data_IF_823719410600
#
_entry.id   IF_823719410600
#
_cell.length_a   1.000
_cell.length_b   1.000
_cell.length_c   1.000
_cell.angle_alpha   90.00
_cell.angle_beta   90.00
_cell.angle_gamma   90.00
#
_symmetry.space_group_name_H-M   'P 1'
#
loop_
_entity.id
_entity.type
_entity.pdbx_description
1 polymer ?
#
# COMPACT_ATOMS: atom_id res chain seq x y z
N UNK A 1 -31.27 -0.44 29.46
CA UNK A 1 -31.12 -0.51 28.39
C UNK A 1 -29.87 0.64 27.97
N UNK A 2 -28.96 -0.01 27.80
CA UNK A 2 -27.67 1.08 27.80
C UNK A 2 -27.27 1.26 26.12
N UNK A 3 -27.06 2.38 25.80
CA UNK A 3 -26.90 2.46 24.26
C UNK A 3 -25.48 3.29 24.26
N UNK A 4 -24.38 3.13 23.84
CA UNK A 4 -23.11 3.32 23.96
C UNK A 4 -22.11 3.88 21.87
N UNK A 5 -22.41 5.38 21.71
CA UNK A 5 -21.57 5.66 20.44
C UNK A 5 -19.94 5.36 20.46
N UNK A 6 -19.82 4.60 19.14
CA UNK A 6 -18.80 4.43 18.82
C UNK A 6 -18.09 5.17 17.27
N UNK A 7 -17.66 5.27 17.28
CA UNK A 7 -18.11 6.32 16.01
C UNK A 7 -16.66 5.60 14.81
N UNK A 8 -15.46 5.30 15.41
CA UNK A 8 -14.60 4.54 14.38
C UNK A 8 -14.84 2.89 15.26
N UNK A 9 -15.28 2.34 15.83
CA UNK A 9 -15.16 0.81 15.54
C UNK A 9 -15.22 0.14 14.91
N UNK A 10 -15.37 0.15 13.54
CA UNK A 10 -15.17 -0.63 12.29
C UNK A 10 -13.22 -0.49 11.67
N UNK A 11 -12.69 0.84 12.48
CA UNK A 11 -11.57 0.84 12.11
C UNK A 11 -10.53 0.15 13.07
N UNK A 12 -11.35 0.20 14.34
CA UNK A 12 -10.22 -0.01 15.06
C UNK A 12 -11.00 -1.66 16.24
N UNK A 13 -11.17 -2.59 15.75
CA UNK A 13 -12.05 -3.74 15.62
C UNK A 13 -11.12 -4.36 17.17
N UNK A 14 -9.70 -4.32 17.51
CA UNK A 14 -9.03 -5.09 18.35
C UNK A 14 -9.38 -4.38 19.93
N UNK A 15 -10.10 -3.21 19.42
CA UNK A 15 -10.18 -2.53 21.11
C UNK A 15 -11.73 -2.35 20.90
N UNK A 16 -12.21 -2.88 20.20
CA UNK A 16 -13.89 -2.60 20.03
C UNK A 16 -14.31 -4.22 20.04
N UNK A 17 -13.43 -4.95 20.23
CA UNK A 17 -13.75 -6.20 20.60
C UNK A 17 -13.07 -6.63 22.24
N UNK A 18 -12.18 -6.20 22.47
CA UNK A 18 -11.87 -5.73 23.72
C UNK A 18 -12.58 -5.35 24.57
N UNK A 19 -13.15 -4.20 23.96
CA UNK A 19 -14.34 -3.31 24.98
C UNK A 19 -15.61 -4.14 24.94
N UNK A 20 -15.89 -5.21 24.21
CA UNK A 20 -17.13 -5.68 24.18
C UNK A 20 -16.85 -6.77 25.13
N UNK A 21 -15.66 -7.56 24.91
CA UNK A 21 -15.42 -8.53 26.65
C UNK A 21 -15.43 -7.57 27.92
N UNK A 22 -14.67 -6.40 27.89
CA UNK A 22 -14.76 -5.98 29.19
C UNK A 22 -16.53 -5.83 29.26
N UNK A 23 -17.50 -5.21 28.40
CA UNK A 23 -18.38 -5.05 28.75
C UNK A 23 -19.68 -6.10 29.23
N UNK A 24 -19.42 -7.44 28.74
CA UNK A 24 -19.92 -8.34 28.96
C UNK A 24 -19.49 -8.85 30.06
N UNK A 25 -17.88 -8.92 30.89
CA UNK A 25 -17.82 -9.01 32.05
C UNK A 25 -17.72 -8.18 33.19
N UNK A 26 -18.62 -6.90 33.00
CA UNK A 26 -19.47 -6.21 33.84
C UNK A 26 -20.80 -6.33 33.71
N UNK A 27 -21.28 -7.44 33.20
CA UNK A 27 -23.21 -8.10 32.97
C UNK A 27 -23.39 -7.04 31.95
N UNK A 28 -22.72 -6.64 31.17
CA UNK A 28 -23.24 -5.57 29.81
C UNK A 28 -23.47 -6.70 28.65
N UNK A 29 -24.82 -7.40 28.41
CA UNK A 29 -24.49 -7.98 27.32
C UNK A 29 -25.34 -7.53 25.66
N UNK A 30 -24.07 -7.78 24.97
CA UNK A 30 -24.83 -6.86 23.26
C UNK A 30 -26.20 -7.57 22.82
N UNK A 31 -27.06 -6.26 22.77
CA UNK A 31 -28.27 -7.01 22.28
C UNK A 31 -28.58 -6.74 20.85
N UNK A 32 -28.23 -5.73 20.17
CA UNK A 32 -27.82 -5.37 19.02
C UNK A 32 -26.97 -4.13 19.01
N UNK A 33 -26.73 -3.49 17.16
CA UNK A 33 -26.11 -2.09 16.94
C UNK A 33 -27.19 -2.02 16.01
N UNK A 34 -26.69 -0.71 15.56
CA UNK A 34 -26.70 0.07 14.70
C UNK A 34 -25.87 0.38 13.77
N UNK A 35 -25.35 -0.21 12.78
CA UNK A 35 -23.69 0.29 11.45
C UNK A 35 -24.41 1.52 11.48
N UNK A 36 -25.34 2.12 10.82
CA UNK A 36 -25.20 3.67 10.26
C UNK A 36 -25.24 4.70 11.19
N UNK A 37 -25.69 4.12 12.46
CA UNK A 37 -25.19 5.59 13.79
C UNK A 37 -24.22 5.18 14.72
N UNK A 38 -23.62 4.29 14.25
CA UNK A 38 -22.26 3.58 15.20
C UNK A 38 -22.64 3.26 16.42
N UNK A 39 -23.54 3.13 16.97
CA UNK A 39 -24.25 2.92 18.30
C UNK A 39 -24.27 1.02 18.78
N UNK A 40 -23.85 0.62 20.23
CA UNK A 40 -23.92 -0.55 20.32
C UNK A 40 -24.88 -0.21 21.53
N UNK A 41 -25.99 -1.55 21.38
CA UNK A 41 -27.42 -1.40 22.25
C UNK A 41 -26.69 -2.59 22.93
N UNK A 42 -27.43 -2.94 24.79
CA UNK A 42 -27.00 -3.61 25.66
C UNK A 42 -28.13 -4.18 26.43
N UNK A 43 -28.46 -5.14 26.62
CA UNK A 43 -29.01 -5.77 27.73
C UNK A 43 -28.22 -5.93 28.94
N UNK A 44 -28.62 -5.40 30.11
CA UNK A 44 -28.17 -5.36 31.50
C UNK A 44 -28.39 -7.64 31.59
N UNK A 45 -27.63 -8.02 32.06
CA UNK A 45 -27.21 -9.76 31.99
C UNK A 45 -26.56 -9.79 33.31
N UNK A 46 -26.07 -11.60 33.24
CA UNK A 46 -25.03 -11.95 34.25
C UNK A 46 -23.87 -11.36 33.60
N UNK A 47 -22.70 -11.51 34.90
CA UNK A 47 -21.71 -11.37 34.61
C UNK A 47 -20.41 -12.42 33.56
N UNK A 48 -20.26 -12.67 32.30
CA UNK A 48 -19.73 -13.61 31.69
C UNK A 48 -18.43 -13.27 31.22
N UNK A 49 -17.58 -13.97 31.39
CA UNK A 49 -16.25 -13.85 30.65
C UNK A 49 -16.38 -14.59 29.60
N UNK A 50 -16.54 -14.04 27.80
CA UNK A 50 -16.37 -14.53 26.66
C UNK A 50 -15.83 -13.97 25.65
N UNK A 51 -15.03 -14.23 24.62
CA UNK A 51 -14.46 -13.53 23.58
C UNK A 51 -15.46 -13.37 22.38
N UNK A 52 -14.81 -12.05 22.15
CA UNK A 52 -16.30 -11.04 21.22
C UNK A 52 -14.86 -11.34 19.90
N UNK A 53 -15.45 -11.47 18.76
CA UNK A 53 -15.06 -11.28 17.43
C UNK A 53 -15.99 -10.95 16.25
N UNK A 54 -15.21 -9.60 15.62
CA UNK A 54 -16.04 -9.08 14.46
C UNK A 54 -15.68 -9.29 13.57
N UNK A 55 -16.61 -10.20 12.53
CA UNK A 55 -16.51 -10.73 11.50
C UNK A 55 -17.02 -9.29 10.20
N UNK A 56 -16.34 -9.90 8.67
CA UNK A 56 -16.88 -9.05 7.86
C UNK A 56 -17.09 -10.33 6.63
N UNK A 57 -17.96 -10.80 6.27
CA UNK A 57 -18.26 -11.52 5.28
C UNK A 57 -18.54 -10.80 4.26
N UNK A 58 -18.36 -12.07 3.21
CA UNK A 58 -18.81 -11.48 1.54
C UNK A 58 -20.08 -11.52 1.11
N UNK A 59 -20.89 -12.63 2.01
CA UNK A 59 -22.58 -12.38 1.84
C UNK A 59 -22.67 -11.81 3.01
N UNK A 60 -24.21 -11.54 3.36
CA UNK A 60 -24.75 -11.17 4.18
C UNK A 60 -25.78 -12.62 5.00
N UNK A 61 -25.25 -13.62 4.78
CA UNK A 61 -26.47 -14.86 5.24
C UNK A 61 -25.33 -15.99 5.42
N UNK A 62 -24.12 -15.67 5.37
CA UNK A 62 -22.76 -16.70 6.00
C UNK A 62 -22.92 -17.71 6.89
N UNK A 63 -23.60 -18.93 7.03
CA UNK A 63 -23.54 -19.72 8.28
C UNK A 63 -21.93 -19.95 8.70
N UNK A 64 -22.17 -20.24 9.84
CA UNK A 64 -20.66 -20.38 10.64
C UNK A 64 -20.05 -21.15 9.85
N UNK A 65 -18.82 -21.38 9.44
CA UNK A 65 -17.92 -22.56 8.73
C UNK A 65 -17.67 -23.55 9.45
N UNK A 66 -18.21 -25.02 9.67
CA UNK A 66 -18.16 -26.21 10.27
C UNK A 66 -16.88 -26.17 11.49
N UNK A 67 -15.92 -25.96 10.67
CA UNK A 67 -14.18 -26.01 11.52
C UNK A 67 -14.65 -25.08 12.74
N UNK A 68 -14.88 -23.61 12.77
CA UNK A 68 -14.93 -22.57 13.79
C UNK A 68 -16.37 -23.03 14.80
N UNK A 69 -17.56 -23.70 14.00
CA UNK A 69 -18.85 -24.31 15.22
C UNK A 69 -18.19 -25.26 15.86
N UNK A 70 -16.93 -26.29 15.21
CA UNK A 70 -16.46 -27.48 16.18
C UNK A 70 -15.73 -27.02 16.94
N UNK A 71 -14.92 -25.83 16.73
CA UNK A 71 -13.75 -24.70 18.00
C UNK A 71 -15.15 -23.98 19.14
N UNK A 72 -16.23 -24.18 19.14
CA UNK A 72 -17.26 -23.68 20.05
C UNK A 72 -17.32 -22.02 19.68
N UNK A 73 -17.30 -21.69 18.30
CA UNK A 73 -17.72 -20.20 18.14
C UNK A 73 -19.23 -19.65 17.89
N UNK A 74 -19.75 -19.10 18.20
CA UNK A 74 -21.41 -19.22 18.05
C UNK A 74 -21.69 -17.74 17.05
N UNK A 75 -22.51 -17.10 15.93
CA UNK A 75 -22.94 -16.09 16.00
C UNK A 75 -24.06 -15.43 16.55
N UNK A 76 -23.31 -14.48 17.12
CA UNK A 76 -24.32 -13.46 17.93
C UNK A 76 -25.39 -12.68 17.34
N UNK A 77 -24.78 -11.60 16.34
CA UNK A 77 -24.90 -10.86 15.74
C UNK A 77 -25.14 -11.02 14.37
N UNK A 78 -25.81 -10.46 13.37
CA UNK A 78 -25.59 -10.02 12.17
C UNK A 78 -26.23 -8.88 11.55
N UNK A 79 -25.69 -7.85 10.91
CA UNK A 79 -26.24 -6.75 9.88
C UNK A 79 -25.61 -6.65 8.55
N UNK A 80 -26.11 -7.14 7.79
CA UNK A 80 -25.35 -6.82 6.71
C UNK A 80 -24.32 -8.05 6.31
N UNK A 81 -23.73 -7.35 6.21
CA UNK A 81 -21.89 -8.22 5.56
C UNK A 81 -21.23 -8.28 7.21
N UNK A 82 -21.66 -7.47 8.26
CA UNK A 82 -21.15 -7.45 9.56
C UNK A 82 -21.25 -8.74 10.52
N UNK A 83 -20.83 -9.52 11.08
CA UNK A 83 -21.47 -10.10 12.01
C UNK A 83 -20.36 -10.43 13.03
N UNK A 84 -21.26 -10.79 14.83
CA UNK A 84 -20.34 -10.80 15.44
C UNK A 84 -20.44 -12.11 16.31
N UNK A 85 -19.30 -12.44 16.51
CA UNK A 85 -19.44 -13.94 16.92
C UNK A 85 -18.54 -14.47 18.26
N UNK A 86 -19.14 -14.76 19.23
CA UNK A 86 -18.42 -15.24 20.54
C UNK A 86 -18.66 -16.38 20.53
N UNK A 87 -17.19 -16.95 21.62
CA UNK A 87 -16.95 -18.08 21.99
C UNK A 87 -17.05 -17.98 23.78
N UNK A 88 -17.14 -18.63 24.72
CA UNK A 88 -17.33 -18.90 25.67
C UNK A 88 -15.50 -19.19 26.16
N UNK A 89 -14.52 -19.66 25.53
CA UNK A 89 -13.35 -19.92 25.99
C UNK A 89 -12.42 -18.34 25.94
N UNK A 90 -11.53 -18.98 26.87
CA UNK A 90 -10.89 -17.59 27.41
C UNK A 90 -9.97 -17.68 25.57
N UNK A 91 -9.08 -16.50 25.35
CA UNK A 91 -8.54 -16.24 24.13
C UNK A 91 -7.15 -17.31 24.25
N UNK A 92 -6.64 -17.54 24.60
CA UNK A 92 -5.27 -17.92 24.70
C UNK A 92 -5.23 -20.07 24.51
N UNK A 93 -6.57 -20.44 24.97
CA UNK A 93 -7.37 -21.84 24.52
C UNK A 93 -7.48 -22.14 22.91
N UNK A 94 -7.94 -20.65 22.40
CA UNK A 94 -8.10 -20.73 20.92
C UNK A 94 -7.35 -20.90 20.17
N UNK A 95 -7.84 -22.54 19.34
CA UNK A 95 -6.92 -22.15 18.52
C UNK A 95 -7.69 -22.13 16.69
N UNK A 96 -8.81 -21.67 16.31
CA UNK A 96 -9.31 -21.20 14.77
C UNK A 96 -10.24 -20.03 15.35
N UNK A 97 -9.90 -18.95 14.74
CA UNK A 97 -10.10 -17.54 14.67
C UNK A 97 -11.19 -17.35 13.42
N UNK A 98 -12.59 -16.34 13.41
CA UNK A 98 -13.06 -15.86 12.21
C UNK A 98 -11.94 -15.33 11.61
N UNK A 99 -11.80 -15.44 9.65
CA UNK A 99 -11.03 -14.90 8.34
C UNK A 99 -11.28 -13.80 8.35
N UNK A 100 -10.10 -12.76 8.68
CA UNK A 100 -10.18 -11.57 8.66
C UNK A 100 -10.04 -11.04 7.27
N UNK A 101 -9.71 -11.86 5.84
CA UNK A 101 -9.14 -11.31 4.62
C UNK A 101 -10.01 -10.39 4.60
N UNK A 102 -11.68 -10.72 4.29
CA UNK A 102 -12.68 -9.78 3.69
C UNK A 102 -12.58 -8.19 4.65
N UNK A 103 -12.47 -8.16 5.57
CA UNK A 103 -12.35 -7.02 6.40
C UNK A 103 -10.66 -6.07 5.84
N UNK A 104 -9.67 -7.17 5.69
CA UNK A 104 -8.75 -6.42 5.44
C UNK A 104 -8.82 -5.89 4.21
N UNK A 105 -9.63 -6.53 3.12
CA UNK A 105 -9.83 -5.85 1.50
C UNK A 105 -10.34 -4.86 1.72
N UNK A 106 -11.45 -4.83 2.87
CA UNK A 106 -12.35 -3.61 2.91
C UNK A 106 -11.47 -1.99 3.00
N UNK A 107 -10.62 -2.60 4.49
CA UNK A 107 -9.50 -1.23 5.31
C UNK A 107 -8.63 -0.95 4.27
N UNK A 108 -8.38 -1.35 2.95
CA UNK A 108 -7.68 -0.86 1.71
C UNK A 108 -8.35 -0.25 1.04
N UNK A 109 -9.63 -0.73 0.66
CA UNK A 109 -10.13 0.12 -0.20
C UNK A 109 -10.75 1.64 0.69
N UNK A 110 -10.99 1.64 2.04
CA UNK A 110 -11.30 2.57 2.13
C UNK A 110 -9.91 3.49 3.23
N UNK A 111 -8.82 2.77 2.82
CA UNK A 111 -7.62 3.65 2.88
C UNK A 111 -7.19 4.45 1.75
N UNK A 112 -7.25 3.73 0.02
CA UNK A 112 -7.26 4.39 -0.62
C UNK A 112 -8.36 5.77 -1.00
N UNK A 113 -9.52 5.56 -0.32
CA UNK A 113 -10.51 6.87 -0.54
C UNK A 113 -10.26 8.00 0.24
N UNK A 114 -9.52 7.38 1.68
CA UNK A 114 -9.09 8.46 2.45
C UNK A 114 -7.68 9.52 2.05
N UNK A 115 -6.66 8.25 1.12
CA UNK A 115 -5.50 8.91 0.65
C UNK A 115 -6.20 9.89 -0.18
N UNK A 116 -7.46 9.06 -1.33
CA UNK A 116 -7.47 10.33 -2.41
C UNK A 116 -7.94 11.58 -1.90
N UNK A 117 -9.38 11.76 -0.56
CA UNK A 117 -9.51 13.02 0.04
C UNK A 117 -8.23 14.09 0.63
N UNK A 118 -7.03 13.27 1.36
CA UNK A 118 -6.47 13.69 1.59
C UNK A 118 -4.94 14.53 0.05
N UNK A 119 -5.19 13.89 -0.79
CA UNK A 119 -4.31 14.34 -1.44
C UNK A 119 -5.38 15.21 -2.30
N UNK A 120 -6.63 15.15 -2.66
CA UNK A 120 -7.48 16.15 -2.95
C UNK A 120 -6.96 17.89 -2.40
N UNK A 121 -7.19 17.76 -1.31
CA UNK A 121 -6.88 18.67 -0.31
C UNK A 121 -5.86 19.75 0.07
N UNK A 122 -4.60 18.50 -0.56
CA UNK A 122 -3.11 18.98 -0.69
C UNK A 122 -3.33 20.04 -2.18
N UNK A 123 -3.85 19.62 -2.93
CA UNK A 123 -3.53 20.31 -4.13
C UNK A 123 -4.14 21.52 -4.42
N UNK A 124 -5.95 21.28 -3.40
CA UNK A 124 -6.36 22.42 -3.48
C UNK A 124 -5.68 23.23 -2.47
N UNK A 125 -4.74 22.86 -1.15
CA UNK A 125 -4.03 23.89 -0.45
C UNK A 125 -2.48 24.49 -1.17
N UNK A 126 -2.25 23.83 -2.35
CA UNK A 126 -0.57 24.23 -3.09
C UNK A 126 -0.99 25.27 -4.07
N UNK A 127 -2.17 25.62 -4.38
CA UNK A 127 -2.88 26.63 -5.26
C UNK A 127 -2.44 27.97 -4.96
N UNK A 128 -3.20 28.10 -3.65
CA UNK A 128 -2.92 29.58 -3.04
C UNK A 128 -1.62 29.52 -2.16
N UNK A 129 -1.08 28.13 -1.54
CA UNK A 129 0.55 28.55 -1.58
C UNK A 129 1.79 29.15 -2.41
N UNK A 130 1.76 28.35 -3.51
CA UNK A 130 2.01 28.59 -4.77
C UNK A 130 2.09 30.03 -5.34
N UNK A 131 0.65 30.64 -5.61
CA UNK A 131 0.56 31.72 -5.59
C UNK A 131 1.42 33.17 -4.40
N UNK A 132 1.06 32.80 -3.09
CA UNK A 132 1.40 33.46 -1.89
C UNK A 132 3.21 33.71 -2.17
N UNK A 133 3.83 32.49 -2.49
CA UNK A 133 4.85 32.38 -2.57
C UNK A 133 5.90 32.88 -3.79
N UNK A 134 4.79 33.01 -5.50
CA UNK A 134 5.40 33.96 -5.91
C UNK A 134 5.54 35.23 -5.50
N UNK A 135 4.13 35.51 -5.51
CA UNK A 135 3.81 37.28 -4.44
C UNK A 135 4.78 37.84 -4.18
N UNK A 136 5.64 36.96 -3.32
CA UNK A 136 6.83 37.28 -1.93
C UNK A 136 7.94 37.00 -3.01
N UNK A 137 8.29 36.31 -4.00
CA UNK A 137 9.33 36.56 -4.89
C UNK A 137 9.71 37.85 -5.78
N UNK A 138 8.42 37.79 -6.25
CA UNK A 138 8.25 38.58 -7.71
C UNK A 138 8.03 40.12 -6.80
N UNK A 139 7.76 40.21 -5.47
CA UNK A 139 7.44 41.74 -4.94
C UNK A 139 5.92 42.29 -5.73
N UNK A 140 4.85 41.28 -6.04
CA UNK A 140 3.95 41.61 -6.43
C UNK A 140 3.07 41.56 -5.46
N UNK A 141 2.07 42.72 -4.90
CA UNK A 141 1.46 43.18 -4.13
C UNK A 141 -0.37 41.59 -4.50
N UNK A 142 -0.21 40.81 -3.37
CA UNK A 142 -1.23 40.15 -3.69
C UNK A 142 -2.70 40.73 -3.22
N UNK A 143 -3.47 40.90 -4.35
CA UNK A 143 -4.83 41.64 -4.09
C UNK A 143 -6.21 40.66 -3.74
N UNK A 144 -5.98 40.69 -2.26
CA UNK A 144 -7.66 39.54 -2.11
C UNK A 144 -8.50 39.93 -2.42
N UNK A 145 -9.08 39.68 -3.50
CA UNK A 145 -11.05 40.08 -3.67
C UNK A 145 -11.34 39.19 -2.57
N UNK A 146 -12.17 40.04 -2.00
CA UNK A 146 -13.89 39.15 -1.37
C UNK A 146 -14.67 38.64 -2.01
N UNK A 147 -14.97 36.88 -2.19
CA UNK A 147 -15.60 36.26 -3.02
C UNK A 147 -17.02 36.84 -2.55
N UNK A 148 -18.08 37.06 -3.21
CA UNK A 148 -19.57 37.14 -3.73
C UNK A 148 -20.20 36.70 -2.27
N UNK A 149 -19.41 34.99 -2.50
CA UNK A 149 -20.01 34.33 -2.00
C UNK A 149 -19.22 33.37 -0.93
N UNK A 150 -18.49 34.44 0.16
CA UNK A 150 -17.47 34.21 1.34
C UNK A 150 -18.35 33.19 2.52
N UNK A 151 -19.66 33.32 2.63
CA UNK A 151 -20.04 32.45 3.68
C UNK A 151 -20.06 31.12 3.03
N UNK A 152 -20.11 30.69 1.98
CA UNK A 152 -20.43 29.58 0.82
C UNK A 152 -18.87 28.87 1.07
N UNK A 153 -17.89 30.00 0.84
CA UNK A 153 -16.30 29.61 0.20
C UNK A 153 -15.68 29.00 1.66
N UNK A 154 -16.40 29.61 2.85
CA UNK A 154 -15.95 29.52 4.50
C UNK A 154 -16.12 28.29 4.76
N UNK A 155 -17.58 28.08 4.64
CA UNK A 155 -18.47 26.50 4.62
C UNK A 155 -17.68 25.80 3.94
N UNK A 156 -17.40 25.78 2.82
CA UNK A 156 -16.95 24.70 2.37
C UNK A 156 -15.34 24.35 2.59
N UNK A 157 -14.47 25.45 2.74
CA UNK A 157 -13.24 25.51 3.67
C UNK A 157 -13.62 24.81 4.98
N UNK A 158 -14.53 24.66 6.33
CA UNK A 158 -14.54 24.49 7.19
C UNK A 158 -14.92 22.94 6.93
N UNK A 159 -15.82 22.49 6.47
CA UNK A 159 -16.26 20.96 5.62
C UNK A 159 -14.93 20.19 5.16
N UNK A 160 -14.45 20.49 4.21
CA UNK A 160 -12.77 20.41 3.45
C UNK A 160 -11.81 19.86 5.12
N UNK A 161 -12.10 20.63 6.12
CA UNK A 161 -11.20 20.45 6.70
C UNK A 161 -11.32 19.77 8.11
N UNK A 162 -12.81 19.42 8.40
CA UNK A 162 -13.46 18.39 9.13
C UNK A 162 -13.37 17.14 8.23
N UNK A 163 -13.15 17.45 6.72
CA UNK A 163 -13.39 15.82 6.13
C UNK A 163 -11.57 15.42 6.00
N UNK A 164 -10.71 16.31 6.12
CA UNK A 164 -9.25 15.99 6.19
C UNK A 164 -9.22 15.78 7.70
N UNK A 165 -9.63 15.89 8.63
CA UNK A 165 -9.32 15.36 9.84
C UNK A 165 -9.75 14.22 10.31
N UNK A 166 -11.08 13.86 9.53
CA UNK A 166 -11.75 12.60 9.75
C UNK A 166 -10.76 11.62 8.76
N UNK A 167 -10.52 12.07 7.74
CA UNK A 167 -9.74 11.36 6.90
C UNK A 167 -8.10 11.10 7.21
N UNK A 168 -7.53 11.38 8.03
CA UNK A 168 -6.46 11.31 8.98
C UNK A 168 -6.13 10.51 9.83
N UNK A 169 -7.56 10.82 11.07
CA UNK A 169 -7.94 10.35 12.29
C UNK A 169 -7.85 8.58 11.74
N UNK A 170 -8.99 8.71 10.36
CA UNK A 170 -9.51 6.86 10.14
C UNK A 170 -8.23 6.41 9.60
N UNK A 171 -6.96 7.07 8.49
CA UNK A 171 -6.24 6.43 8.10
C UNK A 171 -5.33 5.63 9.21
N UNK A 172 -5.04 6.62 10.07
CA UNK A 172 -4.29 6.20 11.36
C UNK A 172 -4.57 5.15 12.08
N UNK A 173 -6.01 4.72 12.22
CA UNK A 173 -6.43 3.99 12.90
C UNK A 173 -6.33 2.76 12.08
N UNK A 174 -6.93 3.06 10.79
CA UNK A 174 -6.69 1.56 10.01
C UNK A 174 -5.23 1.16 9.27
N UNK A 175 -4.78 2.29 10.13
CA UNK A 175 -2.83 1.68 9.66
C UNK A 175 -2.37 0.47 11.06
N UNK A 176 -2.95 1.33 12.09
CA UNK A 176 -2.56 1.08 13.71
C UNK A 176 -3.29 -0.13 13.50
N UNK A 177 -4.18 -0.74 12.85
CA UNK A 177 -5.07 -2.30 13.20
C UNK A 177 -4.57 -3.01 11.80
N UNK A 178 -4.36 -2.45 11.23
CA UNK A 178 -3.28 -3.17 9.63
C UNK A 178 -2.23 -3.58 10.41
N UNK A 179 -1.44 -2.94 10.94
CA UNK A 179 -0.16 -3.15 11.79
C UNK A 179 -0.03 -4.44 12.88
N UNK A 180 -1.54 -4.60 13.35
CA UNK A 180 -1.82 -5.09 14.56
C UNK A 180 -1.81 -7.05 13.99
N UNK A 181 -2.93 -6.98 12.64
CA UNK A 181 -2.80 -8.12 12.26
C UNK A 181 -1.90 -8.23 11.05
N UNK A 182 -1.15 -7.55 10.80
CA UNK A 182 0.26 -7.91 10.04
C UNK A 182 1.70 -7.80 10.96
N UNK A 183 1.32 -7.81 12.12
CA UNK A 183 2.16 -7.91 13.25
C UNK A 183 2.43 -8.71 14.10
N UNK A 184 1.61 -9.70 13.99
CA UNK A 184 1.36 -11.28 14.48
C UNK A 184 1.75 -11.86 13.35
N UNK A 185 1.45 -11.33 11.91
CA UNK A 185 2.20 -12.34 10.50
C UNK A 185 3.25 -11.12 9.67
N UNK A 186 3.78 -10.50 11.42
CA UNK A 186 4.88 -9.25 10.67
C UNK A 186 6.05 -10.09 10.48
N UNK A 187 6.45 -10.90 10.82
CA UNK A 187 7.91 -12.64 11.12
C UNK A 187 7.42 -12.94 9.32
N UNK A 188 6.00 -12.81 8.89
CA UNK A 188 5.83 -13.01 7.56
C UNK A 188 6.56 -12.18 6.61
N UNK A 189 6.67 -10.98 6.76
CA UNK A 189 7.03 -9.64 5.80
C UNK A 189 8.36 -9.04 6.50
N UNK A 190 8.73 -9.63 7.45
CA UNK A 190 10.74 -9.44 7.78
C UNK A 190 11.68 -9.69 6.96
N UNK A 191 11.97 -8.15 6.26
CA UNK A 191 13.39 -8.42 5.52
C UNK A 191 14.13 -9.33 6.04
N UNK A 192 14.70 -10.61 5.16
CA UNK A 192 15.68 -11.55 5.92
C UNK A 192 17.22 -10.13 5.79
N UNK A 193 17.35 -10.07 7.01
CA UNK A 193 18.90 -9.62 6.67
C UNK A 193 19.66 -10.70 7.21
N UNK A 194 20.39 -11.26 6.06
CA UNK A 194 21.78 -12.39 6.45
C UNK A 194 22.52 -11.82 7.70
N UNK A 195 23.22 -12.81 8.50
CA UNK A 195 24.31 -12.52 9.39
C UNK A 195 25.49 -11.64 8.86
N UNK A 196 25.52 -10.89 9.71
CA UNK A 196 26.65 -9.38 9.26
C UNK A 196 27.96 -10.54 8.91
N UNK A 197 28.60 -10.66 7.84
CA UNK A 197 30.03 -11.09 8.33
C UNK A 197 30.71 -9.82 8.03
N UNK A 198 32.03 -9.60 8.57
CA UNK A 198 33.12 -8.54 8.53
C UNK A 198 33.95 -8.08 7.36
N UNK A 199 32.86 -8.68 6.73
CA UNK A 199 33.13 -8.27 4.91
C UNK A 199 33.63 -6.61 4.47
N UNK A 200 34.28 -6.37 3.94
CA UNK A 200 33.98 -4.76 2.89
C UNK A 200 32.89 -5.07 2.16
N UNK A 201 32.33 -3.23 3.15
CA UNK A 201 30.89 -2.56 2.14
C UNK A 201 30.74 -2.48 0.83
N UNK A 202 29.96 -2.52 -0.37
CA UNK A 202 29.55 -1.90 -1.68
C UNK A 202 28.01 -1.32 -1.57
N UNK A 203 28.55 -0.23 -1.77
CA UNK A 203 26.83 0.54 -2.01
C UNK A 203 26.80 0.92 -3.45
N UNK A 204 25.54 0.40 -4.03
CA UNK A 204 25.16 0.53 -5.52
C UNK A 204 23.58 1.37 -5.51
N UNK A 205 23.88 2.30 -6.20
CA UNK A 205 22.26 3.28 -6.83
C UNK A 205 21.29 2.53 -8.15
N UNK A 206 20.83 1.82 -8.03
CA UNK A 206 19.71 1.38 -9.11
C UNK A 206 18.31 2.30 -8.81
N UNK A 207 18.60 3.36 -9.97
CA UNK A 207 17.32 4.35 -10.01
C UNK A 207 16.07 3.61 -11.08
N UNK A 208 14.83 3.48 -10.75
CA UNK A 208 13.81 3.08 -11.78
C UNK A 208 13.94 1.48 -12.41
N UNK A 209 14.71 0.84 -11.15
CA UNK A 209 14.32 -0.93 -11.76
C UNK A 209 13.35 -1.10 -11.68
N UNK A 210 12.07 -0.59 -10.96
CA UNK A 210 10.87 -0.79 -11.15
C UNK A 210 10.13 -1.18 -12.82
N UNK A 211 10.27 -0.29 -13.73
CA UNK A 211 9.99 -0.11 -15.09
C UNK A 211 11.35 -1.45 -15.89
N UNK A 212 12.08 -1.77 -15.08
CA UNK A 212 12.88 -3.01 -16.03
C UNK A 212 13.15 -4.07 -14.98
N UNK A 213 12.19 -5.04 -14.24
CA UNK A 213 12.27 -5.62 -13.26
C UNK A 213 13.55 -6.66 -13.60
N UNK A 214 13.14 -7.19 -14.70
CA UNK A 214 14.21 -8.21 -15.36
C UNK A 214 15.85 -8.04 -15.17
N UNK A 215 16.23 -6.68 -15.80
CA UNK A 215 17.91 -6.24 -16.04
C UNK A 215 17.73 -6.06 -14.52
N UNK A 216 17.14 -5.57 -13.16
CA UNK A 216 17.11 -5.71 -12.23
C UNK A 216 18.19 -7.49 -11.55
N UNK A 217 16.95 -8.02 -11.47
CA UNK A 217 17.38 -9.44 -11.81
C UNK A 217 18.64 -10.11 -11.69
N UNK A 218 19.03 -10.19 -13.04
CA UNK A 218 20.17 -10.30 -13.97
C UNK A 218 21.52 -9.53 -13.13
N UNK A 219 21.44 -8.28 -12.40
CA UNK A 219 22.41 -7.32 -12.21
C UNK A 219 22.17 -7.58 -10.99
N UNK A 220 21.56 -8.52 -10.11
CA UNK A 220 21.70 -8.79 -8.78
C UNK A 220 22.00 -10.14 -8.81
N UNK A 221 22.37 -11.19 -9.96
CA UNK A 221 22.88 -12.40 -10.24
C UNK A 221 24.21 -12.32 -10.60
N UNK A 222 24.83 -11.12 -11.18
CA UNK A 222 25.66 -10.88 -11.59
C UNK A 222 26.89 -10.13 -10.20
N UNK A 223 26.11 -9.65 -9.36
CA UNK A 223 26.93 -9.39 -8.27
C UNK A 223 27.00 -10.55 -7.53
N UNK A 224 26.40 -11.58 -7.32
CA UNK A 224 26.53 -12.63 -6.53
C UNK A 224 27.18 -13.46 -6.94
N UNK A 225 27.71 -13.69 -8.41
CA UNK A 225 28.51 -14.01 -9.18
C UNK A 225 30.20 -13.31 -8.74
N UNK A 226 29.93 -12.40 -8.74
CA UNK A 226 31.88 -12.01 -8.41
C UNK A 226 31.57 -11.46 -6.93
N UNK A 227 30.93 -12.21 -5.81
CA UNK A 227 30.85 -12.35 -4.75
C UNK A 227 30.64 -10.79 -3.76
N UNK A 228 29.86 -10.34 -4.74
CA UNK A 228 28.75 -9.14 -3.92
C UNK A 228 27.76 -9.78 -3.31
N UNK A 229 27.22 -10.05 -2.04
CA UNK A 229 26.26 -10.44 -1.50
C UNK A 229 25.45 -9.43 -1.17
N UNK A 230 24.05 -9.65 -1.56
CA UNK A 230 23.04 -8.28 -1.16
C UNK A 230 22.58 -8.80 0.24
N UNK A 231 22.58 -7.67 1.22
CA UNK A 231 22.76 -7.95 2.51
C UNK A 231 21.43 -7.22 2.63
N UNK A 232 21.10 -5.67 2.08
CA UNK A 232 20.18 -4.66 2.48
C UNK A 232 19.80 -3.83 1.27
N UNK A 233 18.39 -3.55 1.32
CA UNK A 233 17.94 -2.79 0.13
C UNK A 233 17.43 -1.51 1.22
N UNK A 234 17.82 -0.30 0.52
CA UNK A 234 17.56 0.77 1.10
C UNK A 234 16.14 0.53 1.06
N UNK A 235 15.24 2.05 1.80
CA UNK A 235 13.92 2.05 2.57
C UNK A 235 13.14 2.50 0.75
N UNK A 236 13.80 3.09 0.22
CA UNK A 236 13.06 3.70 -1.37
C UNK A 236 13.00 3.05 -2.13
N UNK A 237 14.30 1.40 -1.81
CA UNK A 237 13.93 0.35 -2.78
C UNK A 237 15.64 0.49 -3.81
N UNK A 238 16.26 1.63 -4.18
CA UNK A 238 16.70 2.23 -4.83
C UNK A 238 18.19 2.07 -4.71
N UNK A 239 18.44 2.15 -3.12
CA UNK A 239 20.30 1.47 -3.00
C UNK A 239 20.12 0.45 -2.30
N UNK A 240 21.48 -0.54 -3.05
CA UNK A 240 21.66 -1.57 -2.89
C UNK A 240 22.75 -1.82 -1.86
N UNK A 241 23.08 -2.34 -0.61
CA UNK A 241 23.45 -2.84 -0.17
C UNK A 241 24.27 -4.22 -0.39
N UNK A 242 26.06 -4.17 -0.30
CA UNK A 242 26.34 -5.78 -0.77
C UNK A 242 27.37 -5.49 0.22
N UNK A 243 27.83 -6.96 0.95
CA UNK A 243 29.01 -7.12 1.48
C UNK A 243 30.14 -8.58 0.76
N UNK A 244 31.14 -7.81 0.17
CA UNK A 244 32.00 -8.65 -0.26
C UNK A 244 32.08 -10.39 0.26
N UNK A 245 31.78 -11.46 -0.19
CA UNK A 245 32.52 -12.80 0.41
C UNK A 245 32.15 -13.30 -0.51
N UNK A 246 31.89 -14.78 -0.69
CA UNK A 246 31.74 -16.10 -1.70
C UNK A 246 31.29 -15.72 -2.63
N UNK A 247 31.85 -15.86 -4.08
CA UNK A 247 30.68 -16.20 -4.71
C UNK A 247 29.85 -17.11 -4.75
N UNK A 248 28.43 -16.98 -5.31
CA UNK A 248 27.16 -17.81 -5.11
C UNK A 248 25.97 -17.64 -6.18
N UNK A 249 25.49 -18.31 -6.41
CA UNK A 249 24.73 -18.82 -7.46
C UNK A 249 23.76 -18.46 -6.59
N UNK A 250 22.85 -17.46 -7.26
CA UNK A 250 21.64 -16.78 -6.53
C UNK A 250 20.64 -15.78 -7.86
N UNK A 251 19.51 -16.96 -7.55
CA UNK A 251 18.28 -16.38 -8.55
C UNK A 251 17.26 -15.27 -7.83
N UNK A 252 17.14 -14.01 -8.57
CA UNK A 252 16.53 -12.89 -7.91
C UNK A 252 15.20 -12.96 -8.34
N UNK A 253 13.87 -12.59 -8.19
CA UNK A 253 12.98 -12.32 -8.45
C UNK A 253 12.20 -11.26 -7.85
N UNK A 254 11.96 -9.96 -8.85
CA UNK A 254 11.23 -9.07 -8.42
C UNK A 254 10.00 -9.00 -9.06
N UNK A 255 8.93 -9.44 -8.54
CA UNK A 255 7.78 -9.51 -8.03
C UNK A 255 7.03 -7.92 -7.80
N UNK A 256 5.70 -7.76 -8.53
CA UNK A 256 4.34 -6.58 -8.31
C UNK A 256 3.44 -7.44 -7.93
N UNK A 257 2.84 -6.82 -7.18
CA UNK A 257 1.33 -7.17 -6.29
C UNK A 257 0.63 -6.12 -6.15
N UNK A 258 -0.44 -6.37 -6.87
CA UNK A 258 -1.52 -5.63 -6.36
C UNK A 258 -2.38 -6.04 -4.95
N UNK A 259 -1.92 -4.72 -3.79
CA UNK A 259 -2.40 -5.46 -2.32
C UNK A 259 -2.19 -6.96 -2.03
N UNK A 260 -0.70 -7.64 -1.76
CA UNK A 260 0.05 -8.54 -1.10
C UNK A 260 -0.79 -9.30 -0.38
N UNK A 261 -1.14 -10.47 -0.45
CA UNK A 261 -2.48 -11.13 0.71
C UNK A 261 -1.30 -11.87 1.55
N UNK A 262 -1.21 -12.02 3.14
CA UNK A 262 -0.65 -12.46 4.06
C UNK A 262 -0.52 -14.17 2.99
N UNK A 263 -0.97 -14.26 2.64
CA UNK A 263 -0.98 -15.76 2.38
C UNK A 263 0.22 -15.93 1.09
N UNK A 264 0.70 -15.01 0.45
CA UNK A 264 1.66 -15.01 -0.36
C UNK A 264 2.75 -14.57 -0.02
N UNK A 265 2.90 -14.29 0.96
CA UNK A 265 4.59 -14.00 1.62
C UNK A 265 4.56 -15.35 2.57
N UNK A 266 4.26 -16.23 3.33
CA UNK A 266 4.25 -17.75 3.47
C UNK A 266 4.04 -18.70 2.33
N UNK A 267 3.64 -19.02 1.58
CA UNK A 267 4.06 -19.84 0.09
C UNK A 267 5.03 -19.18 -0.59
N UNK A 268 5.46 -18.64 -0.82
CA UNK A 268 6.86 -18.33 -1.38
C UNK A 268 7.95 -18.55 -0.28
N UNK A 269 8.11 -18.49 1.00
CA UNK A 269 8.87 -18.15 2.04
C UNK A 269 8.70 -20.02 2.49
N UNK A 270 7.80 -20.91 2.43
CA UNK A 270 7.65 -22.50 2.33
C UNK A 270 7.98 -23.05 0.94
N UNK A 271 8.34 -22.29 0.12
CA UNK A 271 9.22 -22.75 -1.10
C UNK A 271 10.58 -22.10 -0.96
N UNK A 272 11.46 -22.01 0.11
CA UNK A 272 12.22 -21.67 0.40
C UNK A 272 13.17 -20.30 -0.21
N UNK A 273 12.28 -19.37 -0.81
CA UNK A 273 12.51 -17.79 -1.05
C UNK A 273 12.30 -16.99 -0.01
N UNK A 274 13.83 -15.98 -0.13
CA UNK A 274 13.87 -14.68 0.92
C UNK A 274 13.81 -13.89 0.29
N UNK A 275 12.71 -13.20 1.39
CA UNK A 275 12.43 -11.30 1.11
C UNK A 275 13.88 -10.89 1.65
N UNK A 276 14.24 -10.07 0.20
CA UNK A 276 15.43 -9.38 0.27
C UNK A 276 14.64 -7.45 0.42
N UNK A 277 13.62 -7.18 -0.07
CA UNK A 277 12.83 -6.41 0.06
C UNK A 277 11.62 -5.90 -0.33
N UNK A 278 10.63 -5.17 0.46
CA UNK A 278 9.13 -4.92 -0.08
C UNK A 278 8.71 -3.49 0.32
N UNK A 279 8.32 -2.52 -0.90
CA UNK A 279 8.06 -1.76 -0.70
C UNK A 279 7.16 -1.31 0.39
N UNK A 280 6.52 -0.45 1.32
CA UNK A 280 6.23 0.50 2.36
C UNK A 280 4.58 0.64 2.09
N UNK A 281 4.63 0.46 0.85
CA UNK A 281 3.56 1.15 0.38
C UNK A 281 2.26 -0.05 0.11
N UNK A 282 0.90 0.10 0.32
CA UNK A 282 0.05 -0.82 1.14
C UNK A 282 -0.53 -1.51 -0.09
N UNK A 283 -0.90 -0.76 -1.41
CA UNK A 283 -1.83 -0.93 -2.32
C UNK A 283 -1.02 -1.65 -3.30
N UNK A 284 0.25 -1.15 -3.59
CA UNK A 284 1.25 -2.04 -4.59
C UNK A 284 2.77 -2.02 -4.16
N UNK A 285 2.53 -3.43 -3.89
CA UNK A 285 3.83 -3.91 -3.09
C UNK A 285 4.40 -4.43 -4.37
N UNK A 286 5.91 -3.75 -4.63
CA UNK A 286 6.79 -4.42 -5.04
C UNK A 286 7.91 -5.13 -4.47
N UNK A 287 7.96 -6.23 -4.38
CA UNK A 287 9.06 -7.44 -3.53
C UNK A 287 10.01 -8.02 -4.33
N UNK A 288 11.11 -8.10 -3.87
CA UNK A 288 12.54 -8.58 -4.35
C UNK A 288 12.90 -10.18 -3.23
N UNK A 289 12.40 -10.93 -4.09
CA UNK A 289 12.60 -12.49 -3.79
C UNK A 289 14.03 -12.71 -4.04
N UNK A 290 15.14 -13.77 -3.30
CA UNK A 290 15.99 -14.82 -3.44
C UNK A 290 15.92 -15.95 -3.05
N UNK A 291 16.28 -16.91 -3.82
CA UNK A 291 16.60 -18.01 -3.72
C UNK A 291 17.95 -18.54 -4.14
N UNK A 292 18.63 -19.37 -3.37
CA UNK A 292 20.29 -19.77 -4.06
C UNK A 292 20.17 -20.79 -4.05
N UNK A 293 20.99 -21.27 -5.41
CA UNK A 293 20.89 -22.98 -5.79
C UNK A 293 22.13 -23.53 -5.81
N UNK A 294 21.98 -24.63 -6.19
CA UNK A 294 23.48 -25.06 -6.21
C UNK A 294 24.28 -25.21 -7.72
N UNK A 295 25.85 -25.59 -7.93
CA UNK A 295 26.19 -25.48 -9.46
C UNK A 295 25.80 -27.03 -9.86
N UNK A 296 25.07 -26.68 -11.15
CA UNK A 296 24.16 -28.30 -11.47
C UNK A 296 22.48 -28.23 -11.36
N UNK A 297 21.70 -28.05 -10.46
CA UNK A 297 20.75 -27.14 -10.26
C UNK A 297 19.97 -26.79 -11.72
N UNK A 298 19.15 -26.86 -11.73
CA UNK A 298 18.21 -26.05 -13.17
C UNK A 298 17.80 -24.55 -11.62
N UNK A 299 18.09 -23.55 -12.18
CA UNK A 299 17.65 -22.28 -11.34
C UNK A 299 16.26 -22.50 -11.18
N UNK A 300 16.18 -22.01 -9.60
CA UNK A 300 14.87 -22.05 -9.05
C UNK A 300 14.00 -20.93 -9.90
N UNK A 301 12.42 -21.48 -10.49
CA UNK A 301 11.52 -20.96 -10.75
C UNK A 301 10.46 -20.37 -9.68
N UNK A 302 10.47 -19.25 -9.43
CA UNK A 302 9.05 -19.09 -8.51
C UNK A 302 7.68 -18.50 -8.98
N UNK A 303 7.69 -18.87 -10.31
CA UNK A 303 6.37 -19.18 -10.77
C UNK A 303 6.52 -20.65 -11.95
N UNK A 304 5.36 -21.80 -11.50
CA UNK A 304 5.30 -22.64 -12.39
C UNK A 304 5.02 -22.17 -14.29
N UNK A 305 4.03 -21.50 -14.23
CA UNK A 305 3.51 -20.89 -15.41
C UNK A 305 4.01 -19.51 -15.72
N UNK A 306 4.84 -19.85 -16.85
CA UNK A 306 5.58 -18.51 -17.65
C UNK A 306 4.13 -17.69 -18.12
N UNK A 307 3.12 -17.79 -18.52
CA UNK A 307 1.84 -16.74 -19.04
C UNK A 307 1.10 -15.70 -17.84
N UNK A 308 1.60 -16.42 -16.34
CA UNK A 308 1.40 -15.60 -15.33
C UNK A 308 2.16 -14.41 -15.55
N UNK A 309 3.70 -14.12 -15.66
CA UNK A 309 4.27 -13.22 -15.91
C UNK A 309 4.40 -12.75 -17.15
N UNK A 310 3.80 -12.81 -17.97
CA UNK A 310 3.60 -11.90 -19.37
C UNK A 310 2.48 -11.24 -18.44
N UNK A 311 1.19 -11.73 -18.47
CA UNK A 311 -0.17 -10.93 -17.84
C UNK A 311 0.54 -9.61 -16.84
N UNK A 312 1.34 -9.95 -15.81
CA UNK A 312 1.61 -9.30 -15.16
C UNK A 312 2.31 -8.49 -15.45
N UNK A 313 3.10 -8.54 -16.28
CA UNK A 313 4.07 -7.47 -17.01
C UNK A 313 3.55 -6.39 -18.12
N UNK A 314 2.24 -7.25 -18.73
CA UNK A 314 1.44 -6.00 -19.61
C UNK A 314 0.46 -4.95 -18.32
N UNK A 315 0.14 -5.65 -17.56
CA UNK A 315 -0.89 -5.06 -16.31
C UNK A 315 -0.11 -3.87 -15.90
N UNK A 316 1.71 -4.15 -15.67
CA UNK A 316 2.13 -2.98 -15.14
C UNK A 316 2.39 -2.21 -16.85
N UNK A 317 2.82 -2.30 -17.39
CA UNK A 317 2.99 -1.62 -18.71
C UNK A 317 1.75 -0.25 -19.00
N UNK A 318 0.86 -1.36 -18.98
CA UNK A 318 -0.78 -0.12 -18.90
C UNK A 318 -0.99 0.61 -18.04
N UNK A 319 -0.71 0.13 -16.39
CA UNK A 319 -0.81 0.88 -15.71
C UNK A 319 0.32 2.13 -15.47
N UNK A 320 0.91 2.02 -15.70
CA UNK A 320 2.38 2.95 -15.55
C UNK A 320 2.00 3.85 -17.15
N UNK A 321 1.44 3.63 -18.40
CA UNK A 321 1.31 4.23 -19.98
C UNK A 321 0.13 5.18 -19.50
N UNK A 322 -1.09 4.23 -18.24
CA UNK A 322 -1.95 5.11 -18.04
C UNK A 322 -1.92 6.55 -17.19
N UNK A 323 -0.74 5.99 -16.53
CA UNK A 323 0.07 7.13 -15.08
C UNK A 323 0.44 7.97 -15.74
N UNK A 324 1.48 8.03 -16.43
CA UNK A 324 2.48 8.54 -17.25
C UNK A 324 1.84 9.67 -18.45
N UNK A 325 1.06 8.68 -19.41
CA UNK A 325 0.21 9.34 -20.37
C UNK A 325 -0.47 11.36 -20.56
N UNK A 326 -1.07 11.49 -19.19
CA UNK A 326 -1.51 12.41 -19.29
C UNK A 326 -0.64 13.30 -18.58
N UNK A 327 0.52 13.28 -18.14
CA UNK A 327 1.92 14.15 -17.90
C UNK A 327 2.33 14.01 -19.29
N UNK A 328 2.76 13.17 -19.66
CA UNK A 328 3.46 12.95 -20.92
C UNK A 328 2.92 14.19 -22.28
N UNK A 329 1.39 14.15 -22.51
CA UNK A 329 0.52 15.01 -23.20
C UNK A 329 0.55 16.15 -22.77
N UNK A 330 0.50 16.92 -21.50
CA UNK A 330 0.21 18.17 -20.81
C UNK A 330 2.12 19.06 -21.07
N UNK A 331 3.31 17.63 -20.55
CA UNK A 331 4.24 18.47 -21.01
C UNK A 331 4.58 18.62 -22.52
N UNK A 332 4.16 17.79 -23.37
CA UNK A 332 4.43 18.13 -24.74
C UNK A 332 3.50 19.27 -25.20
N UNK A 333 2.43 19.85 -24.89
CA UNK A 333 1.98 20.69 -25.41
C UNK A 333 1.94 21.64 -24.60
N UNK A 334 2.55 21.83 -23.16
CA UNK A 334 3.21 22.92 -22.72
C UNK A 334 4.45 23.42 -24.27
N UNK A 335 5.31 22.59 -23.94
CA UNK A 335 6.41 22.49 -24.64
C UNK A 335 5.97 23.09 -26.20
N UNK A 336 5.06 22.85 -26.72
CA UNK A 336 4.91 23.38 -27.87
C UNK A 336 3.97 24.98 -28.09
N UNK A 337 3.46 24.97 -27.02
CA UNK A 337 3.06 26.55 -26.62
C UNK A 337 4.13 27.45 -25.97
N UNK A 338 5.42 27.23 -25.46
CA UNK A 338 6.59 27.83 -25.00
C UNK A 338 7.56 27.81 -26.29
N UNK A 339 8.06 27.12 -27.15
CA UNK A 339 8.30 27.25 -28.04
C UNK A 339 7.57 28.12 -29.27
N UNK A 340 6.59 27.73 -29.59
CA UNK A 340 5.62 28.65 -30.68
C UNK A 340 5.63 30.36 -29.92
N UNK A 341 5.51 30.26 -28.47
CA UNK A 341 5.47 31.76 -28.21
C UNK A 341 7.00 32.43 -28.39
N UNK A 342 7.72 31.67 -28.83
CA UNK A 342 9.35 32.42 -29.00
C UNK A 342 9.69 32.95 -30.08
N UNK A 343 8.97 32.89 -30.91
CA UNK A 343 9.16 34.14 -32.22
C UNK A 343 8.94 35.35 -31.85
N UNK A 344 8.44 35.74 -31.11
CA UNK A 344 7.98 37.22 -30.84
C UNK A 344 8.80 38.00 -29.70
N UNK A 345 9.04 37.57 -28.36
CA UNK A 345 10.21 38.47 -27.82
C UNK A 345 11.34 37.15 -28.06
N UNK A 346 12.38 38.37 -27.35
CA UNK A 346 13.74 37.54 -27.39
C UNK A 346 13.79 36.28 -26.38
N UNK A 347 14.93 35.91 -26.15
CA UNK A 347 15.66 34.70 -25.32
C UNK A 347 15.33 35.05 -23.84
N UNK A 348 14.54 35.04 -23.21
CA UNK A 348 14.32 35.53 -21.34
C UNK A 348 14.87 34.21 -21.21
N UNK A 349 16.16 34.00 -19.94
CA UNK A 349 16.73 32.57 -19.54
C UNK A 349 15.45 32.01 -18.93
N UNK A 350 14.41 32.62 -18.12
CA UNK A 350 13.60 31.76 -16.92
C UNK A 350 12.55 30.74 -18.18
N UNK A 351 12.26 31.33 -19.67
CA UNK A 351 11.49 30.86 -20.60
C UNK A 351 12.43 29.74 -21.09
N UNK A 352 13.80 30.06 -21.42
CA UNK A 352 14.75 28.73 -21.68
C UNK A 352 15.26 27.90 -20.69
N UNK A 353 14.82 27.77 -19.65
CA UNK A 353 15.26 27.13 -18.06
C UNK A 353 13.24 26.25 -18.17
N UNK A 354 12.69 26.55 -18.71
CA UNK A 354 11.16 26.17 -18.64
C UNK A 354 10.75 24.82 -19.62
N UNK A 355 11.66 25.88 -20.78
CA UNK A 355 11.51 24.68 -21.68
C UNK A 355 12.45 23.20 -21.43
N UNK A 356 13.94 23.32 -21.50
CA UNK A 356 14.92 22.39 -20.69
C UNK A 356 13.87 21.28 -19.89
N UNK A 357 13.20 22.25 -18.60
CA UNK A 357 12.92 21.07 -17.39
C UNK A 357 11.74 20.58 -18.14
N UNK A 358 10.84 21.01 -19.32
CA UNK A 358 9.70 20.19 -19.62
C UNK A 358 10.31 18.98 -21.01
N UNK A 359 11.54 19.60 -21.16
CA UNK A 359 11.91 18.20 -22.36
C UNK A 359 12.33 17.37 -21.50
N UNK A 360 13.33 17.60 -20.14
CA UNK A 360 13.81 16.78 -19.46
C UNK A 360 12.83 16.03 -19.02
N UNK A 361 11.09 16.78 -18.34
CA UNK A 361 10.52 15.43 -18.05
C UNK A 361 9.75 15.07 -18.92
N UNK A 362 9.69 15.21 -20.22
CA UNK A 362 9.49 14.18 -21.08
C UNK A 362 9.86 12.98 -21.40
N UNK A 363 11.03 12.93 -21.58
CA UNK A 363 12.26 12.36 -21.51
C UNK A 363 12.20 11.46 -20.37
N UNK A 364 12.22 12.04 -19.42
CA UNK A 364 12.25 10.99 -18.17
C UNK A 364 11.01 9.95 -17.97
N UNK A 365 10.04 10.85 -18.66
CA UNK A 365 8.43 9.86 -18.32
C UNK A 365 8.02 9.17 -19.26
N UNK A 366 8.43 9.30 -20.77
CA UNK A 366 8.37 8.76 -22.01
C UNK A 366 9.52 7.53 -21.74
N UNK A 367 10.87 7.52 -20.54
CA UNK A 367 12.12 6.71 -21.06
C UNK A 367 11.10 5.30 -19.75
N UNK A 368 10.17 5.81 -18.67
CA UNK A 368 9.57 5.03 -18.14
C UNK A 368 8.43 4.16 -18.37
N UNK A 369 7.81 4.82 -19.77
CA UNK A 369 6.83 4.02 -20.47
C UNK A 369 7.26 3.30 -21.78
N UNK A 370 8.89 3.42 -21.90
CA UNK A 370 9.15 2.64 -22.56
C UNK A 370 9.91 1.51 -22.09
N UNK A 371 10.58 1.55 -21.06
CA UNK A 371 11.24 0.42 -20.13
C UNK A 371 10.13 -0.80 -19.67
N UNK A 372 8.92 -0.71 -19.71
CA UNK A 372 8.07 -1.23 -18.78
C UNK A 372 7.35 -2.35 -20.26
N UNK A 373 6.95 -1.21 -21.56
CA UNK A 373 6.68 -2.40 -22.64
C UNK A 373 7.85 -3.00 -23.39
N UNK A 374 9.20 -2.20 -23.41
CA UNK A 374 10.32 -3.15 -23.78
C UNK A 374 10.24 -4.35 -22.74
N UNK A 375 10.32 -4.41 -21.48
CA UNK A 375 10.21 -5.32 -20.69
C UNK A 375 8.83 -6.14 -20.62
N UNK A 376 8.09 -6.08 -21.23
CA UNK A 376 6.80 -7.09 -21.16
C UNK A 376 6.91 -7.75 -23.37
N UNK A 377 7.88 -6.91 -24.01
CA UNK A 377 8.29 -7.36 -25.11
C UNK A 377 9.47 -8.31 -25.24
N UNK A 378 10.23 -8.17 -24.15
CA UNK A 378 11.30 -9.16 -23.64
C UNK A 378 10.84 -10.12 -22.86
N UNK A 379 9.74 -10.44 -22.48
CA UNK A 379 9.15 -12.06 -21.48
C UNK A 379 8.44 -12.42 -22.72
N UNK A 380 7.72 -11.63 -23.88
CA UNK A 380 6.88 -12.42 -24.40
C UNK A 380 7.81 -13.01 -25.66
N UNK A 381 8.94 -12.53 -25.75
CA UNK A 381 9.99 -13.13 -27.06
C UNK A 381 10.90 -14.54 -26.37
N UNK A 382 11.08 -14.37 -24.94
CA UNK A 382 11.09 -15.35 -24.53
C UNK A 382 10.49 -16.70 -24.07
N UNK A 383 8.88 -16.54 -24.79
CA UNK A 383 8.16 -17.60 -24.38
C UNK A 383 7.51 -17.74 -25.88
N UNK A 384 8.07 -17.13 -27.00
CA UNK A 384 8.09 -18.04 -28.11
C UNK A 384 9.36 -18.86 -28.30
#
# INVERSE_FOLDING_TARGET
>A
MKTVFRPFWSYDLHRTEAWLTEMAAQGWMLAGWNLRLRTFSFRQDTPVHMTWQIGYERSANTAVPAAMAAAGWRKHLQQGKWSVYTNPGQPEALKAYPSRKELLKRSRTHTLFFTGITVYAAVIFIIPLTLLTASVITGTPVRVVKSPMWLVTGLAGVALLLLLIAALISMHKIRAESRHFYGDNGRAQKVETPHMSTGRRAVRLRLGWMYSPDRLEKWLEAQERRGYNLYKVGRLGTIFYFIKGSPRLVNYHADYQLAADPDYFELHRSAGWKNRFSTSFSTRKWTIWSKEYDQGEEPPQMYSDPFHRLKHARRIAMYYTLLFLPMLLLYSLNLTVFIGSAGGDGANPARLTNILLMLVSVIIFGSFVSRTWLYYRRLKISLN
#
